data_IF_276566308481
#
_entry.id   IF_276566308481
#
_cell.length_a   1.000
_cell.length_b   1.000
_cell.length_c   1.000
_cell.angle_alpha   90.00
_cell.angle_beta   90.00
_cell.angle_gamma   90.00
#
_symmetry.space_group_name_H-M   'P 1'
#
loop_
_entity.id
_entity.type
_entity.pdbx_description
1 polymer ?
2 non-polymer ?
3 non-polymer ?
4 non-polymer ?
5 non-polymer ?
6 non-polymer ?
7 water ?
#
# COMPACT_ATOMS: atom_id res chain seq x y z
N UNK A 1 -2.52 -14.91 22.95
CA UNK A 1 -1.97 -15.14 21.58
C UNK A 1 -0.76 -14.23 21.35
N UNK A 2 0.40 -14.86 21.31
CA UNK A 2 1.68 -14.16 21.17
C UNK A 2 1.72 -13.27 19.92
N UNK A 3 1.27 -13.82 18.79
CA UNK A 3 1.27 -13.09 17.52
C UNK A 3 0.34 -11.88 17.56
N UNK A 4 -0.84 -12.05 18.13
CA UNK A 4 -1.76 -10.94 18.24
C UNK A 4 -1.16 -9.86 19.15
N UNK A 5 -0.42 -10.26 20.18
CA UNK A 5 0.22 -9.28 21.06
C UNK A 5 1.27 -8.46 20.30
N UNK A 6 1.97 -9.09 19.36
CA UNK A 6 2.99 -8.41 18.55
C UNK A 6 2.37 -7.29 17.71
N UNK A 7 1.09 -7.45 17.35
CA UNK A 7 0.37 -6.42 16.59
C UNK A 7 -0.17 -5.34 17.52
N UNK A 8 -0.80 -5.74 18.60
CA UNK A 8 -1.44 -4.81 19.53
C UNK A 8 -0.42 -3.83 20.14
N UNK A 9 0.78 -4.33 20.46
CA UNK A 9 1.83 -3.50 21.05
C UNK A 9 2.40 -2.48 20.07
N UNK A 10 2.02 -2.57 18.81
CA UNK A 10 2.54 -1.67 17.78
C UNK A 10 1.47 -0.76 17.20
N UNK A 11 0.33 -0.65 17.87
CA UNK A 11 -0.67 0.36 17.55
C UNK A 11 -0.54 1.48 18.57
N UNK A 12 -0.36 2.69 18.07
CA UNK A 12 -0.25 3.88 18.93
C UNK A 12 -1.48 4.76 18.73
N UNK A 13 -1.98 5.31 19.83
CA UNK A 13 -3.22 6.07 19.81
C UNK A 13 -2.95 7.53 20.12
N UNK A 14 -3.56 8.42 19.33
CA UNK A 14 -3.34 9.86 19.42
C UNK A 14 -4.69 10.56 19.63
N UNK A 15 -4.97 10.97 20.86
CA UNK A 15 -6.22 11.69 21.07
C UNK A 15 -6.29 12.99 20.26
N UNK A 16 -7.50 13.35 19.83
CA UNK A 16 -7.78 14.64 19.18
C UNK A 16 -6.91 14.88 17.95
N UNK A 17 -6.67 13.83 17.19
CA UNK A 17 -6.10 13.94 15.83
C UNK A 17 -6.95 13.16 14.85
N UNK A 18 -7.26 13.73 13.68
CA UNK A 18 -6.76 15.05 13.23
C UNK A 18 -7.58 16.25 13.68
N UNK A 19 -8.72 15.98 14.31
CA UNK A 19 -9.58 17.02 14.83
C UNK A 19 -10.06 16.62 16.22
N UNK A 20 -10.50 17.58 17.05
CA UNK A 20 -10.93 17.25 18.42
C UNK A 20 -12.08 16.25 18.43
N UNK A 21 -11.96 15.22 19.25
CA UNK A 21 -12.99 14.18 19.29
C UNK A 21 -12.55 12.84 18.73
N UNK A 22 -11.67 12.87 17.72
CA UNK A 22 -11.22 11.64 17.10
C UNK A 22 -9.99 11.11 17.84
N UNK A 23 -9.95 9.82 18.11
CA UNK A 23 -8.74 9.17 18.64
C UNK A 23 -8.12 8.36 17.51
N UNK A 24 -7.00 8.85 17.01
CA UNK A 24 -6.39 8.26 15.84
C UNK A 24 -5.63 7.02 16.24
N UNK A 25 -5.88 5.92 15.54
CA UNK A 25 -5.11 4.70 15.74
C UNK A 25 -4.10 4.58 14.61
N UNK A 26 -2.82 4.59 14.99
CA UNK A 26 -1.71 4.67 14.03
C UNK A 26 -1.09 3.28 13.91
N UNK A 27 -1.19 2.69 12.72
CA UNK A 27 -0.61 1.37 12.45
C UNK A 27 0.83 1.45 11.97
N UNK A 28 1.40 2.66 11.89
CA UNK A 28 2.76 2.83 11.37
C UNK A 28 3.79 1.92 12.06
N UNK A 29 3.68 1.74 13.38
CA UNK A 29 4.71 0.88 14.01
C UNK A 29 4.63 -0.63 13.65
N UNK A 30 3.44 -1.08 13.22
CA UNK A 30 3.27 -2.46 12.75
C UNK A 30 4.11 -2.65 11.50
N UNK A 31 4.11 -1.64 10.62
CA UNK A 31 4.86 -1.70 9.36
C UNK A 31 6.37 -1.68 9.60
N UNK A 32 6.79 -0.92 10.61
CA UNK A 32 8.20 -0.70 10.87
C UNK A 32 8.89 -1.90 11.53
N UNK A 33 8.11 -2.71 12.23
CA UNK A 33 8.61 -3.89 12.91
C UNK A 33 8.25 -5.13 12.07
N UNK A 34 9.24 -5.70 11.38
CA UNK A 34 8.90 -6.76 10.42
C UNK A 34 8.22 -7.98 11.04
N UNK A 35 8.48 -8.24 12.32
CA UNK A 35 7.79 -9.35 12.99
C UNK A 35 6.32 -9.04 13.23
N UNK A 36 6.02 -7.79 13.53
CA UNK A 36 4.65 -7.34 13.74
C UNK A 36 3.86 -7.43 12.43
N UNK A 37 4.46 -6.95 11.36
CA UNK A 37 3.77 -6.96 10.07
C UNK A 37 3.51 -8.40 9.64
N UNK A 38 4.52 -9.25 9.76
CA UNK A 38 4.36 -10.67 9.45
C UNK A 38 3.24 -11.32 10.27
N UNK A 39 3.17 -10.98 11.56
CA UNK A 39 2.11 -11.48 12.42
C UNK A 39 0.72 -11.03 11.93
N UNK A 40 0.59 -9.76 11.58
CA UNK A 40 -0.70 -9.24 11.16
C UNK A 40 -1.18 -9.97 9.92
N UNK A 41 -0.29 -10.06 8.91
CA UNK A 41 -0.64 -10.73 7.66
C UNK A 41 -0.97 -12.19 7.93
N UNK A 42 -0.19 -12.87 8.77
CA UNK A 42 -0.43 -14.28 9.02
C UNK A 42 -1.76 -14.54 9.70
N UNK A 43 -2.12 -13.71 10.66
CA UNK A 43 -3.37 -13.83 11.37
C UNK A 43 -4.55 -13.63 10.44
N UNK A 44 -4.45 -12.66 9.53
CA UNK A 44 -5.55 -12.40 8.60
C UNK A 44 -5.66 -13.55 7.62
N UNK A 45 -4.53 -14.05 7.13
CA UNK A 45 -4.52 -15.14 6.17
C UNK A 45 -5.08 -16.43 6.77
N UNK A 46 -4.70 -16.73 8.01
CA UNK A 46 -5.19 -17.93 8.68
C UNK A 46 -6.70 -17.86 8.87
N UNK A 47 -7.20 -16.71 9.31
CA UNK A 47 -8.64 -16.52 9.44
C UNK A 47 -9.35 -16.75 8.11
N UNK A 48 -8.80 -16.19 7.04
CA UNK A 48 -9.50 -16.22 5.76
C UNK A 48 -9.53 -17.63 5.17
N UNK A 49 -8.40 -18.33 5.22
CA UNK A 49 -8.36 -19.75 4.82
C UNK A 49 -9.26 -20.65 5.66
N UNK A 50 -9.30 -20.42 6.97
CA UNK A 50 -10.15 -21.21 7.86
C UNK A 50 -11.63 -20.96 7.60
N UNK A 51 -11.97 -19.80 7.06
CA UNK A 51 -13.35 -19.40 6.88
C UNK A 51 -13.87 -19.68 5.47
N UNK A 52 -12.99 -19.60 4.48
CA UNK A 52 -13.43 -19.63 3.09
C UNK A 52 -12.78 -20.75 2.28
N UNK A 53 -11.85 -21.47 2.89
CA UNK A 53 -11.10 -22.47 2.15
C UNK A 53 -10.51 -21.94 0.85
N UNK A 54 -10.86 -22.56 -0.27
CA UNK A 54 -10.28 -22.20 -1.56
C UNK A 54 -11.17 -21.29 -2.39
N UNK A 55 -12.18 -20.68 -1.77
CA UNK A 55 -13.20 -19.92 -2.53
C UNK A 55 -12.85 -18.47 -2.89
N UNK A 56 -11.78 -17.92 -2.31
CA UNK A 56 -11.42 -16.55 -2.60
C UNK A 56 -10.67 -16.47 -3.93
N UNK A 57 -11.15 -15.59 -4.81
CA UNK A 57 -10.47 -15.33 -6.08
C UNK A 57 -9.44 -14.21 -5.96
N UNK A 58 -9.81 -13.11 -5.27
CA UNK A 58 -8.99 -11.88 -5.20
C UNK A 58 -9.14 -11.21 -3.84
N UNK A 59 -8.07 -10.50 -3.45
CA UNK A 59 -8.12 -9.50 -2.38
C UNK A 59 -8.36 -8.13 -3.05
N UNK A 60 -9.17 -7.29 -2.43
CA UNK A 60 -9.28 -5.89 -2.85
C UNK A 60 -8.76 -4.99 -1.76
N UNK A 61 -7.73 -4.21 -2.07
CA UNK A 61 -7.15 -3.26 -1.13
C UNK A 61 -7.68 -1.85 -1.29
N UNK A 62 -7.97 -1.17 -0.18
CA UNK A 62 -8.55 0.17 -0.19
C UNK A 62 -7.47 1.26 0.00
N UNK A 63 -7.51 2.22 -0.92
CA UNK A 63 -6.68 3.42 -0.92
C UNK A 63 -6.92 4.21 0.36
N UNK A 64 -5.86 4.58 1.11
CA UNK A 64 -4.49 4.23 0.79
C UNK A 64 -3.85 3.25 1.80
N UNK A 65 -4.33 3.23 3.05
CA UNK A 65 -3.66 2.38 4.05
C UNK A 65 -3.94 0.90 3.86
N UNK A 66 -5.05 0.58 3.21
CA UNK A 66 -5.32 -0.79 2.81
C UNK A 66 -4.32 -1.35 1.80
N UNK A 67 -3.73 -0.48 0.98
CA UNK A 67 -2.66 -0.83 0.06
C UNK A 67 -1.45 -1.42 0.78
N UNK A 68 -1.27 -1.04 2.04
CA UNK A 68 -0.14 -1.52 2.83
C UNK A 68 -0.28 -3.00 3.17
N UNK A 69 -1.52 -3.48 3.24
CA UNK A 69 -1.79 -4.85 3.64
C UNK A 69 -2.28 -5.74 2.50
N UNK A 70 -3.00 -5.18 1.53
CA UNK A 70 -3.62 -6.00 0.48
C UNK A 70 -2.66 -6.90 -0.30
N UNK A 71 -1.61 -6.31 -0.89
CA UNK A 71 -0.72 -7.15 -1.67
C UNK A 71 -0.01 -8.23 -0.86
N UNK A 72 0.44 -7.94 0.36
CA UNK A 72 1.10 -8.98 1.14
C UNK A 72 0.12 -10.09 1.57
N UNK A 73 -1.12 -9.71 1.86
CA UNK A 73 -2.17 -10.70 2.22
C UNK A 73 -2.48 -11.57 1.01
N UNK A 74 -2.68 -10.94 -0.13
CA UNK A 74 -2.90 -11.66 -1.39
C UNK A 74 -1.77 -12.65 -1.66
N UNK A 75 -0.52 -12.19 -1.54
CA UNK A 75 0.63 -13.04 -1.81
C UNK A 75 0.65 -14.25 -0.88
N UNK A 76 0.36 -14.00 0.40
CA UNK A 76 0.37 -15.08 1.37
C UNK A 76 -0.67 -16.14 1.00
N UNK A 77 -1.78 -15.71 0.39
CA UNK A 77 -2.87 -16.60 0.00
C UNK A 77 -2.73 -17.17 -1.42
N UNK A 78 -1.74 -16.68 -2.15
CA UNK A 78 -1.50 -17.15 -3.51
C UNK A 78 -2.41 -16.48 -4.53
N UNK A 79 -2.89 -15.30 -4.17
CA UNK A 79 -3.91 -14.58 -4.96
C UNK A 79 -3.40 -13.24 -5.48
N UNK A 80 -4.09 -12.71 -6.50
CA UNK A 80 -3.88 -11.33 -6.93
C UNK A 80 -4.65 -10.34 -6.08
N UNK A 81 -4.28 -9.07 -6.20
CA UNK A 81 -4.88 -7.98 -5.48
C UNK A 81 -5.42 -6.96 -6.49
N UNK A 82 -6.68 -6.57 -6.32
CA UNK A 82 -7.27 -5.51 -7.11
C UNK A 82 -7.37 -4.24 -6.28
N UNK A 83 -7.48 -3.10 -6.94
CA UNK A 83 -7.37 -1.82 -6.25
C UNK A 83 -8.69 -1.07 -6.27
N UNK A 84 -9.07 -0.51 -5.12
CA UNK A 84 -10.17 0.44 -5.10
C UNK A 84 -9.61 1.77 -4.62
N UNK A 85 -9.76 2.81 -5.44
CA UNK A 85 -9.04 4.08 -5.22
C UNK A 85 -9.95 5.23 -4.90
N UNK A 86 -9.38 6.29 -4.35
CA UNK A 86 -10.06 7.58 -4.32
C UNK A 86 -10.30 8.06 -5.75
N UNK A 87 -11.46 8.65 -5.98
CA UNK A 87 -11.82 9.09 -7.31
C UNK A 87 -10.80 10.00 -7.99
N UNK A 88 -10.58 9.75 -9.26
CA UNK A 88 -9.70 10.58 -10.07
C UNK A 88 -8.32 9.99 -10.33
N UNK A 89 -8.04 8.84 -9.72
CA UNK A 89 -6.69 8.26 -9.75
C UNK A 89 -6.51 7.18 -10.82
N UNK A 90 -7.60 6.54 -11.24
CA UNK A 90 -7.52 5.40 -12.14
C UNK A 90 -7.81 5.75 -13.58
N UNK A 91 -7.06 5.15 -14.51
CA UNK A 91 -7.31 5.31 -15.93
C UNK A 91 -8.37 4.35 -16.42
N UNK A 92 -8.89 4.62 -17.62
CA UNK A 92 -9.92 3.77 -18.22
C UNK A 92 -11.29 4.02 -17.63
N UNK A 93 -12.29 3.29 -18.13
CA UNK A 93 -13.67 3.48 -17.66
C UNK A 93 -13.81 3.05 -16.20
N UNK A 94 -14.51 3.87 -15.42
CA UNK A 94 -14.65 3.60 -13.99
C UNK A 94 -16.08 3.71 -13.54
N UNK A 95 -16.33 3.12 -12.36
CA UNK A 95 -17.52 3.38 -11.57
C UNK A 95 -17.09 4.04 -10.28
N UNK A 96 -17.98 4.81 -9.66
CA UNK A 96 -17.63 5.45 -8.39
C UNK A 96 -18.82 5.49 -7.43
N UNK A 97 -18.50 5.65 -6.15
CA UNK A 97 -19.51 5.65 -5.08
C UNK A 97 -19.04 6.56 -3.94
N UNK A 98 -19.98 7.31 -3.36
CA UNK A 98 -19.68 8.11 -2.16
C UNK A 98 -19.30 7.24 -0.96
N UNK A 99 -18.26 7.63 -0.22
CA UNK A 99 -17.88 6.87 0.99
C UNK A 99 -18.01 7.65 2.30
N UNK A 100 -18.42 8.92 2.23
CA UNK A 100 -18.53 9.72 3.45
C UNK A 100 -19.74 10.65 3.41
N UNK A 106 -17.04 12.45 -0.29
CA UNK A 106 -15.87 11.87 -0.94
C UNK A 106 -16.27 10.61 -1.72
N UNK A 107 -15.45 10.21 -2.70
CA UNK A 107 -15.80 9.08 -3.56
C UNK A 107 -14.67 8.07 -3.77
N UNK A 108 -15.04 6.78 -3.77
CA UNK A 108 -14.15 5.70 -4.19
C UNK A 108 -14.49 5.28 -5.62
N UNK A 109 -13.53 4.65 -6.29
CA UNK A 109 -13.72 4.27 -7.69
C UNK A 109 -13.04 2.94 -7.95
N UNK A 110 -13.52 2.26 -8.98
CA UNK A 110 -12.94 1.01 -9.43
C UNK A 110 -13.02 0.96 -10.97
N UNK A 111 -12.06 0.29 -11.61
CA UNK A 111 -12.14 0.12 -13.06
C UNK A 111 -13.27 -0.84 -13.41
N UNK A 112 -13.99 -0.52 -14.47
CA UNK A 112 -15.11 -1.35 -14.91
C UNK A 112 -14.68 -2.77 -15.22
N UNK A 113 -13.42 -2.97 -15.59
CA UNK A 113 -12.92 -4.32 -15.93
C UNK A 113 -12.07 -4.95 -14.84
N UNK A 114 -12.21 -4.47 -13.60
CA UNK A 114 -11.39 -4.98 -12.49
C UNK A 114 -11.70 -6.45 -12.17
N UNK A 115 -12.98 -6.83 -12.27
CA UNK A 115 -13.45 -8.19 -11.98
C UNK A 115 -14.51 -8.59 -12.97
N UNK A 116 -14.68 -9.92 -13.12
CA UNK A 116 -15.75 -10.48 -13.94
C UNK A 116 -16.89 -10.90 -13.04
N UNK A 117 -18.11 -10.96 -13.58
CA UNK A 117 -19.25 -11.35 -12.77
C UNK A 117 -19.03 -12.73 -12.14
N UNK A 118 -19.36 -12.83 -10.86
CA UNK A 118 -19.29 -14.08 -10.13
C UNK A 118 -17.98 -14.28 -9.38
N UNK A 119 -16.97 -13.47 -9.67
CA UNK A 119 -15.70 -13.61 -8.97
C UNK A 119 -15.85 -13.20 -7.50
N UNK A 120 -15.11 -13.89 -6.64
CA UNK A 120 -15.30 -13.82 -5.19
C UNK A 120 -14.12 -13.09 -4.56
N UNK A 121 -14.43 -12.07 -3.77
CA UNK A 121 -13.43 -11.11 -3.32
C UNK A 121 -13.53 -10.88 -1.81
N UNK A 122 -12.37 -10.67 -1.17
CA UNK A 122 -12.30 -10.22 0.22
C UNK A 122 -11.68 -8.83 0.24
N UNK A 123 -12.33 -7.90 0.92
CA UNK A 123 -11.87 -6.51 1.00
C UNK A 123 -11.04 -6.30 2.26
N UNK A 124 -9.90 -5.64 2.13
CA UNK A 124 -9.06 -5.31 3.30
C UNK A 124 -8.79 -3.81 3.44
N UNK A 125 -8.89 -3.31 4.66
CA UNK A 125 -8.44 -1.96 5.02
C UNK A 125 -7.75 -2.01 6.39
N UNK A 126 -7.07 -0.94 6.77
CA UNK A 126 -6.41 -0.94 8.08
C UNK A 126 -7.41 -0.89 9.25
N UNK A 127 -8.49 -0.13 9.08
CA UNK A 127 -9.37 0.16 10.21
C UNK A 127 -10.80 0.37 9.73
N UNK A 128 -11.76 -0.20 10.48
CA UNK A 128 -13.19 0.03 10.25
C UNK A 128 -13.69 0.98 11.32
N UNK A 129 -14.29 2.09 10.90
CA UNK A 129 -14.90 3.03 11.82
C UNK A 129 -16.42 3.03 11.60
N UNK A 130 -16.96 4.04 10.92
CA UNK A 130 -18.39 4.06 10.59
C UNK A 130 -18.78 2.96 9.59
N UNK A 131 -17.82 2.52 8.79
CA UNK A 131 -18.09 1.53 7.75
C UNK A 131 -18.41 2.16 6.39
N UNK A 132 -18.37 3.48 6.30
CA UNK A 132 -18.66 4.19 5.06
C UNK A 132 -17.75 3.76 3.92
N UNK A 133 -16.46 3.69 4.22
CA UNK A 133 -15.45 3.40 3.20
C UNK A 133 -15.64 1.97 2.69
N UNK A 134 -15.71 1.02 3.62
CA UNK A 134 -15.89 -0.38 3.25
C UNK A 134 -17.24 -0.60 2.54
N UNK A 135 -18.26 0.11 2.97
CA UNK A 135 -19.57 -0.01 2.34
C UNK A 135 -19.56 0.47 0.88
N UNK A 136 -18.86 1.57 0.63
CA UNK A 136 -18.65 2.04 -0.75
C UNK A 136 -17.92 0.99 -1.59
N UNK A 137 -16.89 0.36 -1.02
CA UNK A 137 -16.16 -0.68 -1.73
C UNK A 137 -17.07 -1.84 -2.10
N UNK A 138 -17.89 -2.28 -1.15
CA UNK A 138 -18.85 -3.38 -1.41
C UNK A 138 -19.87 -2.99 -2.50
N UNK A 139 -20.33 -1.75 -2.50
CA UNK A 139 -21.28 -1.28 -3.51
C UNK A 139 -20.64 -1.38 -4.89
N UNK A 140 -19.39 -0.94 -5.00
CA UNK A 140 -18.70 -0.93 -6.28
C UNK A 140 -18.51 -2.36 -6.76
N UNK A 141 -18.04 -3.23 -5.87
CA UNK A 141 -17.85 -4.64 -6.23
C UNK A 141 -19.17 -5.31 -6.64
N UNK A 142 -20.25 -4.99 -5.92
CA UNK A 142 -21.57 -5.50 -6.27
C UNK A 142 -22.04 -5.06 -7.65
N UNK A 143 -21.67 -3.84 -8.03
CA UNK A 143 -22.06 -3.31 -9.33
C UNK A 143 -21.28 -3.97 -10.49
N UNK A 144 -20.15 -4.59 -10.18
CA UNK A 144 -19.44 -5.48 -11.12
C UNK A 144 -19.94 -6.90 -11.05
N UNK A 145 -20.94 -7.13 -10.20
CA UNK A 145 -21.52 -8.45 -10.00
C UNK A 145 -20.55 -9.43 -9.38
N UNK A 146 -19.57 -8.92 -8.65
CA UNK A 146 -18.69 -9.76 -7.85
C UNK A 146 -19.40 -10.08 -6.54
N UNK A 147 -18.97 -11.17 -5.90
CA UNK A 147 -19.47 -11.56 -4.60
C UNK A 147 -18.45 -11.19 -3.53
N UNK A 148 -18.84 -10.32 -2.60
CA UNK A 148 -17.96 -9.98 -1.50
C UNK A 148 -18.12 -11.02 -0.40
N UNK A 149 -17.10 -11.84 -0.17
CA UNK A 149 -17.16 -12.90 0.84
C UNK A 149 -17.03 -12.38 2.26
N UNK A 150 -16.25 -11.31 2.43
CA UNK A 150 -15.90 -10.80 3.75
C UNK A 150 -15.15 -9.50 3.57
N UNK A 151 -15.27 -8.62 4.56
CA UNK A 151 -14.34 -7.49 4.73
C UNK A 151 -13.51 -7.73 6.00
N UNK A 152 -12.23 -7.40 5.95
CA UNK A 152 -11.34 -7.54 7.12
C UNK A 152 -10.52 -6.28 7.39
N UNK A 153 -10.12 -6.08 8.66
CA UNK A 153 -9.23 -4.99 9.03
C UNK A 153 -8.33 -5.38 10.20
N UNK A 154 -7.29 -4.59 10.46
CA UNK A 154 -6.54 -4.75 11.70
C UNK A 154 -7.31 -4.25 12.93
N UNK A 155 -7.99 -3.12 12.78
CA UNK A 155 -8.61 -2.45 13.90
C UNK A 155 -10.08 -2.19 13.60
N UNK A 156 -10.92 -2.34 14.62
CA UNK A 156 -12.35 -2.02 14.52
C UNK A 156 -12.74 -1.13 15.71
N UNK A 157 -13.44 -0.03 15.43
CA UNK A 157 -13.94 0.87 16.46
C UNK A 157 -15.42 0.55 16.73
N UNK A 158 -15.66 -0.27 17.75
CA UNK A 158 -16.96 -0.93 17.88
C UNK A 158 -18.12 0.03 18.19
N UNK A 159 -17.85 1.14 18.86
CA UNK A 159 -18.94 2.07 19.18
C UNK A 159 -19.57 2.70 17.92
N UNK A 160 -18.90 2.62 16.78
CA UNK A 160 -19.39 3.28 15.58
C UNK A 160 -20.23 2.37 14.70
N UNK A 161 -20.34 1.11 15.10
CA UNK A 161 -21.31 0.17 14.52
C UNK A 161 -21.12 -0.07 13.03
N UNK A 162 -19.86 -0.06 12.60
CA UNK A 162 -19.56 -0.35 11.19
C UNK A 162 -19.92 -1.77 10.77
N UNK A 163 -19.75 -2.74 11.67
CA UNK A 163 -20.12 -4.13 11.41
C UNK A 163 -21.59 -4.23 10.98
N UNK A 164 -22.46 -3.57 11.73
CA UNK A 164 -23.88 -3.52 11.41
C UNK A 164 -24.14 -2.88 10.06
N UNK A 165 -23.39 -1.83 9.73
CA UNK A 165 -23.54 -1.16 8.43
C UNK A 165 -23.23 -2.10 7.26
N UNK A 166 -22.24 -2.97 7.44
CA UNK A 166 -21.82 -3.88 6.35
C UNK A 166 -22.72 -5.11 6.22
N UNK A 167 -23.35 -5.52 7.32
CA UNK A 167 -24.28 -6.66 7.29
C UNK A 167 -25.22 -6.51 6.11
N UNK A 168 -25.40 -7.56 5.30
CA UNK A 168 -25.07 -8.94 5.68
C UNK A 168 -23.68 -9.44 5.27
N UNK A 169 -22.84 -8.57 4.72
CA UNK A 169 -21.47 -8.99 4.42
C UNK A 169 -20.72 -9.21 5.72
N UNK A 170 -20.09 -10.40 5.89
CA UNK A 170 -19.35 -10.67 7.11
C UNK A 170 -18.16 -9.72 7.31
N UNK A 171 -17.78 -9.54 8.57
CA UNK A 171 -16.66 -8.70 8.92
C UNK A 171 -15.81 -9.33 10.02
N UNK A 172 -14.50 -9.13 9.94
CA UNK A 172 -13.53 -9.65 10.92
C UNK A 172 -12.42 -8.64 11.15
N UNK A 173 -12.08 -8.40 12.41
CA UNK A 173 -10.97 -7.53 12.78
C UNK A 173 -10.02 -8.23 13.75
N UNK A 174 -8.74 -7.90 13.69
CA UNK A 174 -7.76 -8.44 14.64
C UNK A 174 -7.96 -7.86 16.05
N UNK A 175 -8.26 -6.56 16.11
CA UNK A 175 -8.31 -5.82 17.37
C UNK A 175 -9.53 -4.90 17.42
N UNK A 176 -10.10 -4.79 18.62
CA UNK A 176 -11.28 -3.93 18.84
C UNK A 176 -11.02 -2.89 19.94
N UNK A 177 -11.39 -1.63 19.65
CA UNK A 177 -11.45 -0.58 20.65
C UNK A 177 -12.84 0.03 20.60
N UNK A 178 -13.24 0.72 21.66
CA UNK A 178 -14.53 1.42 21.62
C UNK A 178 -14.50 2.43 20.48
N UNK B 2 13.23 -13.79 -17.92
CA UNK B 2 11.80 -14.21 -17.97
C UNK B 2 11.01 -13.56 -16.83
N UNK B 3 11.64 -13.38 -15.68
CA UNK B 3 11.00 -12.68 -14.56
C UNK B 3 10.65 -11.26 -14.95
N UNK B 4 11.58 -10.58 -15.59
CA UNK B 4 11.34 -9.19 -15.99
C UNK B 4 10.23 -9.16 -17.03
N UNK B 5 10.22 -10.15 -17.91
CA UNK B 5 9.14 -10.26 -18.91
C UNK B 5 7.76 -10.41 -18.27
N UNK B 6 7.69 -11.17 -17.17
CA UNK B 6 6.45 -11.34 -16.41
C UNK B 6 5.91 -10.00 -15.88
N UNK B 7 6.83 -9.08 -15.59
CA UNK B 7 6.43 -7.76 -15.13
C UNK B 7 6.05 -6.86 -16.31
N UNK B 8 6.91 -6.81 -17.33
CA UNK B 8 6.69 -5.97 -18.49
C UNK B 8 5.34 -6.25 -19.18
N UNK B 9 4.98 -7.52 -19.26
CA UNK B 9 3.76 -7.93 -19.98
C UNK B 9 2.50 -7.55 -19.21
N UNK B 10 2.67 -7.09 -17.97
CA UNK B 10 1.53 -6.70 -17.13
C UNK B 10 1.50 -5.20 -16.82
N UNK B 11 2.25 -4.41 -17.58
CA UNK B 11 2.07 -2.97 -17.57
C UNK B 11 1.12 -2.62 -18.72
N UNK B 12 0.07 -1.88 -18.41
CA UNK B 12 -0.94 -1.50 -19.38
C UNK B 12 -0.87 0.01 -19.56
N UNK B 13 -0.85 0.47 -20.82
CA UNK B 13 -0.63 1.88 -21.12
C UNK B 13 -1.92 2.55 -21.64
N UNK B 14 -2.26 3.68 -21.04
CA UNK B 14 -3.47 4.41 -21.39
C UNK B 14 -3.13 5.79 -21.95
N UNK B 15 -3.35 6.01 -23.25
CA UNK B 15 -3.06 7.33 -23.81
C UNK B 15 -4.02 8.40 -23.29
N UNK B 16 -3.50 9.62 -23.20
CA UNK B 16 -4.33 10.80 -22.95
C UNK B 16 -5.01 10.77 -21.57
N UNK B 17 -4.32 10.16 -20.60
CA UNK B 17 -4.73 10.20 -19.19
C UNK B 17 -3.55 10.61 -18.32
N UNK B 18 -3.71 11.66 -17.50
CA UNK B 18 -4.99 12.33 -17.29
C UNK B 18 -5.23 13.52 -18.23
N UNK B 19 -4.24 13.83 -19.06
CA UNK B 19 -4.33 14.95 -19.97
C UNK B 19 -3.92 14.51 -21.38
N UNK B 20 -4.35 15.24 -22.41
CA UNK B 20 -3.98 14.80 -23.75
C UNK B 20 -2.46 14.81 -23.99
N UNK B 21 -1.97 13.74 -24.62
CA UNK B 21 -0.58 13.65 -25.06
C UNK B 21 0.29 12.76 -24.20
N UNK B 22 -0.15 12.54 -22.97
CA UNK B 22 0.60 11.70 -22.04
C UNK B 22 0.11 10.26 -22.05
N UNK B 23 0.99 9.35 -21.66
CA UNK B 23 0.63 7.97 -21.55
C UNK B 23 0.75 7.53 -20.10
N UNK B 24 -0.36 7.07 -19.54
CA UNK B 24 -0.39 6.57 -18.18
C UNK B 24 0.05 5.11 -18.14
N UNK B 25 1.06 4.80 -17.34
CA UNK B 25 1.48 3.43 -17.17
C UNK B 25 0.80 2.85 -15.94
N UNK B 26 -0.09 1.88 -16.18
CA UNK B 26 -0.94 1.29 -15.14
C UNK B 26 -0.31 0.00 -14.66
N UNK B 27 0.08 -0.02 -13.39
CA UNK B 27 0.68 -1.21 -12.76
C UNK B 27 -0.38 -2.16 -12.18
N UNK B 28 -1.67 -1.82 -12.29
CA UNK B 28 -2.71 -2.65 -11.70
C UNK B 28 -2.62 -4.13 -12.14
N UNK B 29 -2.29 -4.41 -13.41
CA UNK B 29 -2.25 -5.83 -13.75
C UNK B 29 -1.10 -6.61 -13.12
N UNK B 30 -0.05 -5.90 -12.74
CA UNK B 30 1.06 -6.52 -12.02
C UNK B 30 0.56 -7.00 -10.67
N UNK B 31 -0.22 -6.17 -10.00
CA UNK B 31 -0.79 -6.51 -8.69
C UNK B 31 -1.79 -7.66 -8.79
N UNK B 32 -2.54 -7.70 -9.88
CA UNK B 32 -3.61 -8.67 -10.06
C UNK B 32 -3.12 -10.08 -10.39
N UNK B 33 -1.92 -10.17 -10.96
CA UNK B 33 -1.33 -11.45 -11.30
C UNK B 33 -0.28 -11.80 -10.26
N UNK B 34 -0.55 -12.80 -9.38
CA UNK B 34 0.36 -13.00 -8.27
C UNK B 34 1.79 -13.34 -8.70
N UNK B 35 1.93 -13.97 -9.86
CA UNK B 35 3.25 -14.35 -10.37
C UNK B 35 4.05 -13.11 -10.79
N UNK B 36 3.36 -12.13 -11.36
CA UNK B 36 3.95 -10.87 -11.79
C UNK B 36 4.38 -10.06 -10.58
N UNK B 37 3.52 -9.95 -9.60
CA UNK B 37 3.89 -9.21 -8.39
C UNK B 37 5.10 -9.85 -7.72
N UNK B 38 5.07 -11.18 -7.58
CA UNK B 38 6.18 -11.89 -6.93
C UNK B 38 7.49 -11.64 -7.69
N UNK B 39 7.42 -11.64 -9.02
CA UNK B 39 8.58 -11.41 -9.85
C UNK B 39 9.12 -9.99 -9.64
N UNK B 40 8.23 -9.00 -9.58
CA UNK B 40 8.65 -7.63 -9.39
C UNK B 40 9.36 -7.46 -8.04
N UNK B 41 8.77 -7.99 -6.98
CA UNK B 41 9.37 -7.87 -5.66
C UNK B 41 10.72 -8.56 -5.61
N UNK B 42 10.81 -9.73 -6.24
CA UNK B 42 12.03 -10.54 -6.24
C UNK B 42 13.15 -9.86 -7.00
N UNK B 43 12.83 -9.22 -8.11
CA UNK B 43 13.84 -8.52 -8.90
C UNK B 43 14.35 -7.30 -8.14
N UNK B 44 13.46 -6.56 -7.50
CA UNK B 44 13.87 -5.39 -6.70
C UNK B 44 14.73 -5.83 -5.52
N UNK B 45 14.31 -6.89 -4.83
CA UNK B 45 15.05 -7.37 -3.67
C UNK B 45 16.45 -7.84 -4.06
N UNK B 46 16.55 -8.53 -5.19
CA UNK B 46 17.85 -9.09 -5.60
C UNK B 46 18.81 -7.93 -5.97
N UNK B 47 18.29 -6.93 -6.69
CA UNK B 47 19.06 -5.74 -6.93
C UNK B 47 19.57 -5.11 -5.63
N UNK B 48 18.68 -4.94 -4.66
CA UNK B 48 19.03 -4.19 -3.45
C UNK B 48 20.04 -4.94 -2.60
N UNK B 49 19.86 -6.26 -2.49
CA UNK B 49 20.82 -7.07 -1.75
C UNK B 49 22.18 -7.10 -2.42
N UNK B 50 22.20 -7.22 -3.75
CA UNK B 50 23.47 -7.30 -4.46
C UNK B 50 24.20 -5.95 -4.41
N UNK B 51 23.42 -4.87 -4.41
CA UNK B 51 24.00 -3.53 -4.43
C UNK B 51 24.44 -3.03 -3.06
N UNK B 52 23.66 -3.33 -2.02
CA UNK B 52 23.89 -2.71 -0.70
C UNK B 52 24.30 -3.70 0.39
N UNK B 53 24.25 -4.99 0.10
CA UNK B 53 24.61 -5.99 1.10
C UNK B 53 23.82 -5.81 2.37
N UNK B 54 24.51 -5.72 3.50
CA UNK B 54 23.85 -5.52 4.80
C UNK B 54 23.60 -4.08 5.23
N UNK B 55 23.79 -3.13 4.33
CA UNK B 55 23.76 -1.70 4.71
C UNK B 55 22.35 -1.15 4.92
N UNK B 56 21.35 -1.76 4.31
CA UNK B 56 20.00 -1.21 4.40
C UNK B 56 19.40 -1.48 5.78
N UNK B 57 18.86 -0.43 6.42
CA UNK B 57 18.17 -0.60 7.71
C UNK B 57 16.64 -0.66 7.56
N UNK B 58 16.09 0.15 6.66
CA UNK B 58 14.63 0.26 6.43
C UNK B 58 14.34 0.55 4.96
N UNK B 59 13.16 0.10 4.53
CA UNK B 59 12.53 0.60 3.29
C UNK B 59 11.62 1.75 3.67
N UNK B 60 11.56 2.78 2.83
CA UNK B 60 10.57 3.85 2.95
C UNK B 60 9.63 3.81 1.76
N UNK B 61 8.34 3.65 2.02
CA UNK B 61 7.35 3.59 0.95
C UNK B 61 6.62 4.92 0.81
N UNK B 62 6.39 5.34 -0.43
CA UNK B 62 5.74 6.62 -0.70
C UNK B 62 4.24 6.49 -0.97
N UNK B 63 3.46 7.26 -0.24
CA UNK B 63 1.99 7.37 -0.41
C UNK B 63 1.69 7.84 -1.84
N UNK B 64 0.78 7.21 -2.60
CA UNK B 64 0.00 6.05 -2.19
C UNK B 64 0.44 4.76 -2.88
N UNK B 65 0.81 4.82 -4.15
CA UNK B 65 1.08 3.58 -4.88
C UNK B 65 2.36 2.90 -4.41
N UNK B 66 3.29 3.64 -3.84
CA UNK B 66 4.49 3.05 -3.25
C UNK B 66 4.17 2.14 -2.07
N UNK B 67 3.04 2.40 -1.43
CA UNK B 67 2.56 1.55 -0.35
C UNK B 67 2.26 0.13 -0.84
N UNK B 68 2.01 -0.01 -2.12
CA UNK B 68 1.68 -1.34 -2.66
C UNK B 68 2.92 -2.24 -2.73
N UNK B 69 4.10 -1.62 -2.78
CA UNK B 69 5.33 -2.39 -3.00
C UNK B 69 6.26 -2.37 -1.79
N UNK B 70 6.25 -1.27 -1.04
CA UNK B 70 7.18 -1.11 0.10
C UNK B 70 7.16 -2.24 1.12
N UNK B 71 5.98 -2.54 1.69
CA UNK B 71 5.95 -3.58 2.73
C UNK B 71 6.35 -4.95 2.22
N UNK B 72 5.95 -5.32 1.00
CA UNK B 72 6.34 -6.62 0.49
C UNK B 72 7.84 -6.68 0.23
N UNK B 73 8.41 -5.58 -0.27
CA UNK B 73 9.86 -5.52 -0.52
C UNK B 73 10.62 -5.62 0.82
N UNK B 74 10.18 -4.82 1.78
CA UNK B 74 10.78 -4.88 3.12
C UNK B 74 10.74 -6.29 3.70
N UNK B 75 9.58 -6.93 3.63
CA UNK B 75 9.41 -8.29 4.14
C UNK B 75 10.38 -9.26 3.49
N UNK B 76 10.55 -9.13 2.17
CA UNK B 76 11.44 -10.02 1.44
C UNK B 76 12.90 -9.84 1.88
N UNK B 77 13.27 -8.62 2.31
CA UNK B 77 14.63 -8.32 2.78
C UNK B 77 14.83 -8.53 4.28
N UNK B 78 13.75 -8.87 4.98
CA UNK B 78 13.77 -9.03 6.43
C UNK B 78 13.81 -7.71 7.19
N UNK B 79 13.25 -6.67 6.59
CA UNK B 79 13.34 -5.31 7.12
C UNK B 79 11.96 -4.73 7.38
N UNK B 80 11.92 -3.67 8.21
CA UNK B 80 10.72 -2.89 8.38
C UNK B 80 10.53 -1.85 7.29
N UNK B 81 9.33 -1.26 7.24
CA UNK B 81 8.98 -0.26 6.24
C UNK B 81 8.48 0.98 6.97
N UNK B 82 9.10 2.13 6.69
CA UNK B 82 8.59 3.40 7.20
C UNK B 82 7.78 4.11 6.12
N UNK B 83 6.91 5.03 6.53
CA UNK B 83 5.94 5.65 5.62
C UNK B 83 6.21 7.13 5.42
N UNK B 84 6.12 7.57 4.17
CA UNK B 84 6.14 8.98 3.83
C UNK B 84 4.79 9.29 3.21
N UNK B 85 4.08 10.25 3.79
CA UNK B 85 2.68 10.44 3.42
C UNK B 85 2.41 11.83 2.89
N UNK B 86 1.30 11.98 2.17
CA UNK B 86 0.77 13.30 1.87
C UNK B 86 0.50 14.07 3.18
N UNK B 87 0.85 15.34 3.19
CA UNK B 87 0.73 16.15 4.40
C UNK B 87 -0.69 16.10 5.00
N UNK B 88 -0.76 15.96 6.32
CA UNK B 88 -2.02 16.07 7.03
C UNK B 88 -2.50 14.72 7.51
N UNK B 89 -1.80 13.68 7.11
CA UNK B 89 -2.26 12.30 7.33
C UNK B 89 -1.68 11.66 8.58
N UNK B 90 -0.47 12.07 8.98
CA UNK B 90 0.28 11.41 10.06
C UNK B 90 0.19 12.19 11.37
N UNK B 91 -0.02 11.47 12.49
CA UNK B 91 -0.06 12.10 13.81
C UNK B 91 1.31 12.29 14.43
N UNK B 92 1.40 13.14 15.44
CA UNK B 92 2.65 13.34 16.17
C UNK B 92 3.51 14.38 15.47
N UNK B 93 4.70 14.66 16.03
CA UNK B 93 5.60 15.64 15.42
C UNK B 93 6.08 15.18 14.04
N UNK B 94 6.05 16.10 13.08
CA UNK B 94 6.40 15.79 11.69
C UNK B 94 7.29 16.85 11.07
N UNK B 95 7.93 16.47 9.97
CA UNK B 95 8.53 17.40 9.03
C UNK B 95 7.76 17.31 7.73
N UNK B 96 7.69 18.43 7.00
CA UNK B 96 7.09 18.41 5.66
C UNK B 96 7.92 19.16 4.63
N UNK B 97 7.66 18.86 3.36
CA UNK B 97 8.44 19.40 2.25
C UNK B 97 7.53 19.54 1.04
N UNK B 98 7.66 20.66 0.35
CA UNK B 98 6.85 20.94 -0.82
C UNK B 98 7.47 20.31 -2.06
N UNK B 99 6.82 20.51 -3.20
CA UNK B 99 7.30 19.95 -4.45
C UNK B 99 6.20 20.07 -5.49
N UNK B 106 2.08 20.63 -3.73
CA UNK B 106 1.62 19.64 -2.76
C UNK B 106 2.75 19.38 -1.77
N UNK B 107 2.45 18.71 -0.66
CA UNK B 107 3.46 18.48 0.37
C UNK B 107 3.45 17.04 0.88
N UNK B 108 4.65 16.50 1.09
CA UNK B 108 4.83 15.21 1.77
C UNK B 108 5.26 15.44 3.21
N UNK B 109 5.14 14.41 4.02
CA UNK B 109 5.38 14.52 5.45
C UNK B 109 5.93 13.20 6.00
N UNK B 110 6.74 13.30 7.05
CA UNK B 110 7.27 12.14 7.74
C UNK B 110 7.22 12.40 9.24
N UNK B 111 6.97 11.36 10.03
CA UNK B 111 7.04 11.47 11.47
C UNK B 111 8.50 11.62 11.91
N UNK B 112 8.74 12.53 12.86
CA UNK B 112 10.12 12.77 13.31
C UNK B 112 10.77 11.52 13.91
N UNK B 113 9.98 10.61 14.48
CA UNK B 113 10.55 9.39 15.03
C UNK B 113 10.61 8.20 14.06
N UNK B 114 10.35 8.45 12.77
CA UNK B 114 10.38 7.38 11.79
C UNK B 114 11.77 6.74 11.71
N UNK B 115 12.81 7.57 11.75
CA UNK B 115 14.19 7.08 11.70
C UNK B 115 15.07 7.85 12.68
N UNK B 116 16.16 7.22 13.12
CA UNK B 116 17.18 7.89 13.94
C UNK B 116 18.35 8.36 13.08
N UNK B 117 19.09 9.38 13.56
CA UNK B 117 20.28 9.81 12.81
C UNK B 117 21.23 8.64 12.54
N UNK B 118 21.71 8.53 11.31
CA UNK B 118 22.64 7.47 10.95
C UNK B 118 22.01 6.26 10.30
N UNK B 119 20.69 6.13 10.38
CA UNK B 119 20.03 4.98 9.77
C UNK B 119 19.96 5.13 8.26
N UNK B 120 20.00 3.99 7.56
CA UNK B 120 20.16 3.95 6.12
C UNK B 120 18.91 3.36 5.48
N UNK B 121 18.41 4.03 4.46
CA UNK B 121 17.11 3.70 3.91
C UNK B 121 17.13 3.67 2.39
N UNK B 122 16.27 2.82 1.82
CA UNK B 122 15.99 2.82 0.39
C UNK B 122 14.54 3.24 0.20
N UNK B 123 14.33 4.17 -0.71
CA UNK B 123 12.99 4.71 -0.98
C UNK B 123 12.38 3.97 -2.16
N UNK B 124 11.12 3.60 -2.04
CA UNK B 124 10.45 2.93 -3.15
C UNK B 124 9.12 3.55 -3.51
N UNK B 125 8.92 3.67 -4.82
CA UNK B 125 7.65 4.15 -5.37
C UNK B 125 7.34 3.31 -6.63
N UNK B 126 6.12 3.41 -7.16
CA UNK B 126 5.81 2.65 -8.36
C UNK B 126 6.49 3.20 -9.61
N UNK B 127 6.57 4.53 -9.71
CA UNK B 127 7.00 5.15 -10.95
C UNK B 127 7.77 6.42 -10.66
N UNK B 128 8.88 6.60 -11.38
CA UNK B 128 9.61 7.86 -11.42
C UNK B 128 9.29 8.62 -12.70
N UNK B 129 8.78 9.84 -12.55
CA UNK B 129 8.53 10.74 -13.68
C UNK B 129 9.47 11.94 -13.61
N UNK B 130 8.98 13.12 -13.24
CA UNK B 130 9.87 14.28 -13.07
C UNK B 130 10.87 14.09 -11.92
N UNK B 131 10.54 13.25 -10.94
CA UNK B 131 11.41 13.08 -9.80
C UNK B 131 11.07 13.99 -8.62
N UNK B 132 10.05 14.81 -8.78
CA UNK B 132 9.63 15.75 -7.72
C UNK B 132 9.25 15.04 -6.43
N UNK B 133 8.50 13.95 -6.55
CA UNK B 133 7.98 13.23 -5.40
C UNK B 133 9.14 12.56 -4.66
N UNK B 134 9.98 11.83 -5.38
CA UNK B 134 11.12 11.17 -4.76
C UNK B 134 12.14 12.15 -4.16
N UNK B 135 12.30 13.28 -4.83
CA UNK B 135 13.21 14.31 -4.35
C UNK B 135 12.74 14.87 -3.01
N UNK B 136 11.45 15.11 -2.88
CA UNK B 136 10.88 15.56 -1.60
C UNK B 136 11.09 14.50 -0.52
N UNK B 137 10.90 13.23 -0.88
CA UNK B 137 11.13 12.16 0.10
C UNK B 137 12.57 12.20 0.60
N UNK B 138 13.53 12.30 -0.32
CA UNK B 138 14.94 12.34 0.05
C UNK B 138 15.28 13.54 0.96
N UNK B 139 14.69 14.69 0.66
CA UNK B 139 14.85 15.88 1.50
C UNK B 139 14.39 15.62 2.94
N UNK B 140 13.18 15.09 3.08
CA UNK B 140 12.65 14.75 4.39
C UNK B 140 13.56 13.80 5.14
N UNK B 141 14.00 12.74 4.48
CA UNK B 141 14.84 11.76 5.12
C UNK B 141 16.19 12.32 5.53
N UNK B 142 16.77 13.18 4.69
CA UNK B 142 18.00 13.86 5.03
C UNK B 142 17.85 14.76 6.25
N UNK B 143 16.66 15.32 6.43
CA UNK B 143 16.44 16.22 7.57
C UNK B 143 16.31 15.44 8.89
N UNK B 144 16.03 14.14 8.81
CA UNK B 144 16.09 13.26 9.99
C UNK B 144 17.51 12.74 10.23
N UNK B 145 18.43 13.16 9.37
CA UNK B 145 19.81 12.71 9.40
C UNK B 145 19.92 11.23 9.05
N UNK B 146 18.97 10.74 8.26
CA UNK B 146 19.05 9.41 7.67
C UNK B 146 19.81 9.51 6.36
N UNK B 147 20.45 8.41 5.99
CA UNK B 147 21.17 8.32 4.71
C UNK B 147 20.29 7.59 3.69
N UNK B 148 20.00 8.24 2.57
CA UNK B 148 19.31 7.54 1.49
C UNK B 148 20.29 6.83 0.59
N UNK B 149 20.30 5.50 0.64
CA UNK B 149 21.24 4.71 -0.16
C UNK B 149 20.87 4.67 -1.63
N UNK B 150 19.57 4.65 -1.92
CA UNK B 150 19.08 4.53 -3.30
C UNK B 150 17.57 4.79 -3.29
N UNK B 151 17.07 5.26 -4.43
CA UNK B 151 15.63 5.24 -4.73
C UNK B 151 15.37 4.22 -5.85
N UNK B 152 14.27 3.48 -5.73
CA UNK B 152 13.91 2.49 -6.73
C UNK B 152 12.45 2.60 -7.13
N UNK B 153 12.15 2.13 -8.34
CA UNK B 153 10.76 2.10 -8.84
C UNK B 153 10.58 0.93 -9.81
N UNK B 154 9.34 0.60 -10.13
CA UNK B 154 9.09 -0.38 -11.18
C UNK B 154 9.28 0.24 -12.54
N UNK B 155 8.78 1.46 -12.71
CA UNK B 155 8.80 2.15 -14.00
C UNK B 155 9.51 3.51 -13.91
N UNK B 156 10.27 3.84 -14.95
CA UNK B 156 10.93 5.15 -15.09
C UNK B 156 10.58 5.74 -16.45
N UNK B 157 10.19 7.02 -16.48
CA UNK B 157 9.92 7.71 -17.73
C UNK B 157 11.13 8.57 -18.08
N UNK B 158 12.00 8.05 -18.94
CA UNK B 158 13.33 8.61 -19.08
C UNK B 158 13.39 10.02 -19.69
N UNK B 159 12.41 10.39 -20.50
CA UNK B 159 12.44 11.71 -21.13
C UNK B 159 12.20 12.83 -20.11
N UNK B 160 11.73 12.50 -18.91
CA UNK B 160 11.47 13.52 -17.90
C UNK B 160 12.66 13.78 -16.97
N UNK B 161 13.74 13.02 -17.16
CA UNK B 161 15.02 13.26 -16.49
C UNK B 161 14.95 13.24 -14.97
N UNK B 162 14.13 12.34 -14.43
CA UNK B 162 14.06 12.15 -12.99
C UNK B 162 15.37 11.71 -12.35
N UNK B 163 16.09 10.83 -13.03
CA UNK B 163 17.37 10.32 -12.53
C UNK B 163 18.31 11.49 -12.23
N UNK B 164 18.41 12.41 -13.19
CA UNK B 164 19.27 13.59 -13.03
C UNK B 164 18.84 14.44 -11.84
N UNK B 165 17.54 14.62 -11.67
CA UNK B 165 17.05 15.37 -10.50
C UNK B 165 17.53 14.75 -9.19
N UNK B 166 17.50 13.41 -9.10
CA UNK B 166 17.84 12.74 -7.85
C UNK B 166 19.33 12.76 -7.55
N UNK B 167 20.15 12.81 -8.60
CA UNK B 167 21.60 12.78 -8.43
C UNK B 167 22.00 13.81 -7.40
N UNK B 168 22.86 13.45 -6.45
CA UNK B 168 23.71 12.26 -6.56
C UNK B 168 23.19 11.01 -5.83
N UNK B 169 21.92 11.01 -5.41
CA UNK B 169 21.32 9.79 -4.88
C UNK B 169 21.11 8.81 -6.04
N UNK B 170 21.64 7.57 -5.90
CA UNK B 170 21.47 6.54 -6.94
C UNK B 170 20.01 6.16 -7.16
N UNK B 171 19.72 5.69 -8.37
CA UNK B 171 18.36 5.33 -8.75
C UNK B 171 18.38 4.08 -9.62
N UNK B 172 17.37 3.24 -9.47
CA UNK B 172 17.21 2.00 -10.22
C UNK B 172 15.73 1.75 -10.53
N UNK B 173 15.42 1.42 -11.78
CA UNK B 173 14.08 1.01 -12.18
C UNK B 173 14.11 -0.33 -12.89
N UNK B 174 13.03 -1.10 -12.77
CA UNK B 174 12.90 -2.36 -13.52
C UNK B 174 12.69 -2.12 -15.00
N UNK B 175 11.87 -1.12 -15.31
CA UNK B 175 11.45 -0.88 -16.68
C UNK B 175 11.53 0.61 -17.04
N UNK B 176 11.90 0.88 -18.29
CA UNK B 176 12.03 2.24 -18.81
C UNK B 176 11.13 2.49 -20.03
N UNK B 177 10.44 3.62 -20.03
CA UNK B 177 9.73 4.11 -21.21
C UNK B 177 10.17 5.55 -21.48
N UNK B 178 10.07 6.00 -22.73
CA UNK B 178 10.39 7.40 -22.98
C UNK B 178 9.46 8.28 -22.13
#
# INVERSE_FOLDING_TARGET
>A
DSELQLVEQRIRSFPDFPTPGVVFRDISPVLKDPASFRAAIGLLARHLKATHGGRIDYIAGLDSRGFLFGPSLAQELGLGCVLIRKRGKLPGPTLWASYSLEFGKAELEIQKDALEPGQRVVVVDDLLATGGTMNAACELLGRLQAEVLECVSLVELTSLKGREKLAPVPFFSLLQYE
>B
DSELQLVEQRIRSFPDFPTPGVVFRDISPVLKDPASFRAAIGLLARHLKATHGGRIDYIAGLDSRGFLFGPSLAQELGLGCVLIRKRGKLPGPTLWASYSLEFGKAELEIQKDALEPGQRVVVVDDLLATGGTMNAACELLGRLQAEVLECVSLVELTSLKGREKLAPVPFFSLLQYE
#
